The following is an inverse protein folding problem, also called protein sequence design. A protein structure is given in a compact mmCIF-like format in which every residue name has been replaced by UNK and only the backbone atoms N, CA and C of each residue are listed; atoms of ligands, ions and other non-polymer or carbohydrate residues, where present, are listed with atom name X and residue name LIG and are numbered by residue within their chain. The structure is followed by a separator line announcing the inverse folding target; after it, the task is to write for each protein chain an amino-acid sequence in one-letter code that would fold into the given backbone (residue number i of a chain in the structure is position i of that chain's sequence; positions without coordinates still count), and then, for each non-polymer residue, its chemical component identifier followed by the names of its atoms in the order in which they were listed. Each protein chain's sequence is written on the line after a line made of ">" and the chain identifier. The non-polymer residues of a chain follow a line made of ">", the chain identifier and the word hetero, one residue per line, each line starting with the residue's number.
data_IF_833651757760
#
_entry.id   IF_833651757760
#
_cell.length_a   1.000
_cell.length_b   1.000
_cell.length_c   1.000
_cell.angle_alpha   90.00
_cell.angle_beta   90.00
_cell.angle_gamma   90.00
#
_symmetry.space_group_name_H-M   'P 1'
#
loop_
_entity.id
_entity.type
_entity.pdbx_description
1 polymer ?
#
# COMPACT_ATOMS: atom_id res chain seq x y z
N UNK A 1 6.48 10.82 8.71
CA UNK A 1 4.64 10.41 8.25
C UNK A 1 4.62 10.16 6.70
N UNK A 2 4.24 9.07 6.45
CA UNK A 2 4.34 9.08 4.82
C UNK A 2 2.43 8.84 3.98
N UNK A 3 1.95 9.10 3.50
CA UNK A 3 0.89 9.41 3.01
C UNK A 3 0.66 8.78 1.42
N UNK A 4 -0.43 7.81 1.74
CA UNK A 4 -0.61 7.39 0.16
C UNK A 4 -1.90 7.91 -0.35
N UNK A 5 -2.71 8.19 -1.68
CA UNK A 5 -3.53 8.58 -2.36
C UNK A 5 -4.62 7.11 -2.50
N UNK A 6 -5.54 7.01 -1.46
CA UNK A 6 -6.98 6.24 -1.49
C UNK A 6 -7.16 5.57 -2.98
N UNK A 7 -6.76 5.90 -4.12
CA UNK A 7 -7.74 5.19 -5.31
C UNK A 7 -5.79 4.47 -5.89
N UNK A 8 -4.96 4.60 -5.06
CA UNK A 8 -3.05 4.01 -5.57
C UNK A 8 -3.37 2.26 -4.65
N UNK A 9 -3.76 2.48 -3.18
CA UNK A 9 -4.06 1.63 -2.08
C UNK A 9 -5.60 0.63 -2.49
N UNK A 10 -6.55 1.06 -2.74
CA UNK A 10 -7.55 0.48 -3.67
C UNK A 10 -7.16 -0.40 -5.00
N UNK A 11 -6.20 0.09 -5.81
CA UNK A 11 -5.59 -0.32 -6.77
C UNK A 11 -4.86 -1.86 -6.85
N UNK A 12 -4.06 -1.74 -5.86
CA UNK A 12 -2.83 -2.86 -5.20
C UNK A 12 -3.58 -3.33 -3.87
N UNK A 13 -4.72 -3.43 -3.97
CA UNK A 13 -5.35 -3.90 -2.35
C UNK A 13 -4.98 -5.38 -2.00
N UNK A 14 -5.26 -6.46 -3.01
CA UNK A 14 -5.40 -7.47 -3.11
C UNK A 14 -4.11 -7.80 -3.15
N UNK A 15 -2.96 -7.02 -3.36
CA UNK A 15 -1.74 -7.47 -2.77
C UNK A 15 -1.00 -7.19 -1.45
N UNK A 16 -1.97 -6.01 -0.94
CA UNK A 16 -1.52 -6.09 0.37
C UNK A 16 -2.06 -6.98 1.40
N UNK A 17 -3.52 -7.45 0.73
CA UNK A 17 -3.82 -8.53 1.46
C UNK A 17 -2.74 -9.86 1.69
N UNK A 18 -1.48 -9.72 1.32
CA UNK A 18 -0.60 -10.87 1.73
C UNK A 18 0.39 -10.58 2.97
N UNK A 19 0.02 -9.30 3.30
CA UNK A 19 0.91 -8.73 4.69
C UNK A 19 0.73 -9.20 5.65
N UNK A 20 1.56 -9.85 6.72
CA UNK A 20 1.55 -10.50 7.59
C UNK A 20 1.42 -9.10 8.92
N UNK A 21 0.48 -9.18 9.42
CA UNK A 21 0.39 -7.84 10.35
C UNK A 21 -0.55 -8.62 11.56
N UNK A 22 -1.02 -7.22 12.36
CA UNK A 22 -1.52 -7.38 13.78
C UNK A 22 -2.30 -5.98 13.88
N UNK A 23 -3.12 -6.46 14.51
CA UNK A 23 -4.45 -5.46 14.85
C UNK A 23 -4.49 -5.67 16.47
N UNK A 24 -5.34 -4.29 17.23
CA UNK A 24 -5.69 -4.17 18.68
C UNK A 24 -3.92 -4.39 19.40
N UNK A 25 -3.22 -3.58 18.74
CA UNK A 25 -1.82 -3.70 19.32
C UNK A 25 -1.16 -4.87 19.59
N UNK A 26 -0.66 -5.69 18.55
CA UNK A 26 -0.33 -6.69 18.59
C UNK A 26 -0.61 -8.11 19.38
N UNK A 27 -2.04 -7.78 19.83
CA UNK A 27 -3.10 -9.15 20.04
C UNK A 27 -3.30 -9.66 19.12
N UNK A 28 -3.57 -9.73 17.99
CA UNK A 28 -4.10 -10.11 16.99
C UNK A 28 -3.59 -10.25 15.51
N UNK A 29 -2.92 -11.44 15.78
CA UNK A 29 -2.31 -11.92 14.17
C UNK A 29 -3.34 -11.87 13.20
N UNK A 30 -2.76 -11.09 12.27
CA UNK A 30 -4.24 -11.08 10.86
C UNK A 30 -3.03 -10.83 9.63
N UNK A 31 -3.73 -10.13 8.36
CA UNK A 31 -3.30 -10.65 7.23
C UNK A 31 -3.84 -8.66 6.32
N UNK A 32 -2.61 -8.47 5.74
CA UNK A 32 -3.13 -7.22 5.13
C UNK A 32 -3.24 -6.22 5.72
N UNK A 33 -3.38 -4.62 5.81
CA UNK A 33 -4.16 -3.50 6.41
C UNK A 33 -5.41 -3.64 6.45
N UNK A 34 -6.10 -3.04 7.57
CA UNK A 34 -7.00 -2.64 8.32
C UNK A 34 -7.58 -1.32 7.75
N UNK A 35 -8.81 -1.38 6.72
CA UNK A 35 -9.22 0.03 6.33
C UNK A 35 -9.82 1.07 7.06
N UNK A 36 -10.49 0.98 8.17
CA UNK A 36 -10.89 1.95 9.11
C UNK A 36 -9.96 2.15 10.51
N UNK A 37 -9.33 0.57 10.39
CA UNK A 37 -8.98 0.50 12.13
C UNK A 37 -6.98 0.50 11.78
N UNK A 38 -6.44 0.57 13.09
CA UNK A 38 -4.54 0.40 13.05
C UNK A 38 -4.06 -0.94 12.81
N UNK A 39 -3.26 -1.03 12.14
CA UNK A 39 -2.18 -2.01 11.57
C UNK A 39 -0.98 -1.66 11.90
N UNK A 40 -0.21 -2.99 12.53
CA UNK A 40 0.92 -2.88 13.30
C UNK A 40 1.70 -4.00 12.59
N UNK A 41 2.93 -3.23 11.89
CA UNK A 41 3.75 -4.04 11.36
C UNK A 41 5.06 -4.94 12.16
N UNK A 42 5.20 -5.59 12.37
CA UNK A 42 6.52 -5.83 12.35
C UNK A 42 7.82 -6.26 11.50
N UNK A 43 8.63 -6.64 11.69
CA UNK A 43 9.68 -6.76 10.84
C UNK A 43 9.34 -7.76 9.33
N UNK A 44 8.81 -9.01 9.73
CA UNK A 44 8.25 -9.87 8.51
C UNK A 44 7.51 -9.20 8.12
N UNK A 45 5.97 -8.72 8.77
CA UNK A 45 4.99 -7.78 7.75
C UNK A 45 5.84 -6.37 7.20
N UNK A 46 6.70 -5.75 8.18
CA UNK A 46 7.72 -4.60 6.67
C UNK A 46 8.07 -5.01 6.02
N UNK A 47 9.48 -6.54 5.55
CA UNK A 47 9.63 -6.94 4.69
C UNK A 47 8.87 -7.34 3.50
N UNK A 48 7.57 -8.07 4.00
CA UNK A 48 6.57 -8.39 3.17
C UNK A 48 6.24 -6.93 2.29
N UNK A 49 5.97 -6.35 2.73
CA UNK A 49 5.01 -4.74 2.20
C UNK A 49 6.35 -4.06 1.60
N UNK A 50 7.85 -4.16 1.63
CA UNK A 50 8.22 -3.72 1.05
C UNK A 50 8.78 -4.54 -0.02
N UNK A 51 8.86 -6.25 -0.17
CA UNK A 51 8.79 -6.79 -1.23
C UNK A 51 7.53 -6.10 -2.53
N UNK A 52 6.29 -6.19 -2.01
CA UNK A 52 5.57 -5.64 -2.85
C UNK A 52 5.54 -4.49 -3.09
N UNK A 53 5.90 -3.44 -2.81
CA UNK A 53 6.25 -2.14 -3.41
C UNK A 53 7.04 -2.28 -4.37
N UNK A 54 8.51 -2.66 -4.19
CA UNK A 54 9.59 -2.89 -4.87
C UNK A 54 8.74 -3.39 -6.57
N UNK A 55 7.80 -4.73 -6.37
CA UNK A 55 7.20 -5.28 -7.59
C UNK A 55 6.28 -4.14 -7.87
N UNK A 56 5.47 -3.34 -7.33
CA UNK A 56 4.69 -1.90 -7.95
C UNK A 56 5.68 -1.53 -8.69
N UNK A 57 6.62 -0.24 -7.92
CA UNK A 57 7.49 0.14 -8.39
C UNK A 57 8.27 -0.61 -9.98
N UNK A 58 8.78 -1.63 -10.14
CA UNK A 58 9.01 -2.28 -11.25
C UNK A 58 7.91 -1.70 -12.50
N UNK A 59 6.62 -2.25 -11.92
CA UNK A 59 5.81 -2.73 -13.00
C UNK A 59 5.34 -1.05 -13.54
N UNK A 60 4.88 0.12 -12.42
CA UNK A 60 4.72 1.51 -12.74
C UNK A 60 6.20 2.09 -13.40
N UNK A 61 7.34 1.29 -13.44
CA UNK A 61 8.15 2.38 -14.23
C UNK A 61 8.04 2.07 -15.88
N UNK A 62 7.42 0.86 -16.35
CA UNK A 62 6.83 0.43 -17.81
C UNK A 62 5.67 1.38 -17.96
N UNK A 63 5.08 1.89 -17.33
CA UNK A 63 3.68 2.72 -17.58
C UNK A 63 4.19 3.95 -18.44
N UNK A 64 2.52 4.45 -19.41
CA UNK A 64 3.25 5.74 -20.04
C UNK A 64 3.36 7.01 -18.68
N UNK A 65 3.79 7.91 -19.48
CA UNK A 65 3.69 9.26 -18.70
C UNK A 65 2.07 9.39 -17.66
N UNK A 66 1.35 9.46 -18.34
CA UNK A 66 0.02 9.18 -17.91
C UNK A 66 -0.63 7.99 -17.48
N UNK A 67 -1.18 7.48 -16.60
CA UNK A 67 -2.18 6.25 -16.50
C UNK A 67 -3.23 6.18 -16.02
N UNK A 68 -4.41 5.70 -16.17
CA UNK A 68 -5.79 5.43 -15.98
C UNK A 68 -5.53 3.93 -14.79
N UNK A 69 -6.10 3.80 -13.37
CA UNK A 69 -6.17 3.27 -12.38
C UNK A 69 -7.79 2.56 -12.35
N UNK A 70 -8.13 1.41 -11.77
CA UNK A 70 -9.27 0.78 -12.08
C UNK A 70 -9.72 0.59 -11.12
N UNK A 71 -10.72 0.72 -9.88
CA UNK A 71 -10.55 0.43 -8.42
C UNK A 71 -11.92 -0.25 -8.62
N UNK A 72 -12.43 0.04 -7.56
CA UNK A 72 -13.86 -0.33 -6.86
C UNK A 72 -15.36 -0.07 -7.77
N UNK A 73 -16.10 -1.28 -8.39
CA UNK A 73 -17.29 -1.19 -8.93
C UNK A 73 -18.55 -0.27 -8.07
N UNK A 74 -18.73 0.60 -8.97
CA UNK A 74 -19.55 1.78 -8.84
C UNK A 74 -20.85 1.18 -8.89
N UNK A 75 -21.98 -0.18 -7.82
CA UNK A 75 -23.25 -0.16 -8.18
C UNK A 75 -24.23 0.83 -9.03
N UNK A 76 -24.01 1.89 -8.46
CA UNK A 76 -25.20 2.68 -8.53
C UNK A 76 -24.47 3.25 -10.46
N UNK A 77 -23.44 3.31 -10.71
CA UNK A 77 -23.10 3.81 -12.07
C UNK A 77 -23.26 3.00 -13.12
N UNK A 78 -23.03 1.55 -12.56
CA UNK A 78 -22.98 0.37 -13.40
C UNK A 78 -21.43 0.19 -13.68
N UNK A 79 -20.50 0.66 -13.29
CA UNK A 79 -19.13 0.68 -13.66
C UNK A 79 -18.06 0.72 -12.58
N UNK A 80 -17.13 0.04 -13.22
CA UNK A 80 -15.92 0.46 -11.88
C UNK A 80 -15.27 2.34 -12.01
N UNK A 81 -15.16 2.40 -10.98
CA UNK A 81 -14.15 3.77 -10.67
C UNK A 81 -12.95 3.44 -11.09
N UNK A 82 -12.65 4.63 -11.82
CA UNK A 82 -10.81 5.13 -12.32
C UNK A 82 -10.97 6.21 -12.29
N UNK A 83 -9.38 6.30 -11.87
CA UNK A 83 -8.27 7.62 -11.51
C UNK A 83 -7.29 8.02 -12.99
N UNK A 84 -7.36 9.41 -13.28
CA UNK A 84 -6.24 9.58 -14.32
C UNK A 84 -5.07 10.35 -13.62
N UNK A 85 -3.96 9.41 -13.55
CA UNK A 85 -2.78 9.81 -12.69
C UNK A 85 -1.46 9.53 -13.72
N UNK A 86 -0.47 10.54 -13.19
CA UNK A 86 1.06 10.95 -13.48
C UNK A 86 1.62 9.58 -12.84
N UNK A 87 2.42 9.12 -13.27
CA UNK A 87 3.43 8.00 -13.46
C UNK A 87 4.39 8.29 -12.34
N UNK A 88 4.98 9.56 -12.13
CA UNK A 88 6.22 10.34 -11.44
C UNK A 88 5.34 10.22 -9.95
N UNK A 89 3.74 10.53 -9.78
CA UNK A 89 3.29 10.95 -8.71
C UNK A 89 3.39 9.56 -7.71
N UNK A 90 2.75 8.19 -8.59
CA UNK A 90 2.84 7.28 -8.13
C UNK A 90 4.44 6.64 -7.58
N UNK A 91 4.80 6.66 -8.42
CA UNK A 91 6.51 6.14 -7.95
C UNK A 91 7.22 7.04 -6.83
N UNK A 92 6.87 8.14 -6.92
CA UNK A 92 7.37 8.61 -5.57
C UNK A 92 6.41 8.43 -4.29
N UNK A 93 5.60 7.97 -4.59
CA UNK A 93 4.46 7.42 -3.17
C UNK A 93 5.33 5.93 -2.82
N UNK A 94 5.08 5.08 -3.83
CA UNK A 94 5.65 3.92 -3.31
C UNK A 94 7.22 4.00 -2.77
N UNK A 95 8.08 4.91 -3.19
CA UNK A 95 9.33 4.71 -3.04
C UNK A 95 9.45 5.57 -1.80
N UNK A 96 8.79 6.37 -1.19
CA UNK A 96 8.79 6.83 -0.44
C UNK A 96 8.11 6.03 1.03
N UNK A 97 7.15 5.27 0.15
CA UNK A 97 6.57 4.14 1.73
C UNK A 97 7.84 3.07 1.60
N UNK A 98 8.61 2.38 0.27
CA UNK A 98 9.70 2.09 0.45
C UNK A 98 10.99 2.28 1.29
N UNK A 99 11.32 3.69 1.10
CA UNK A 99 12.49 4.22 2.01
C UNK A 99 12.07 3.79 3.53
N UNK A 100 10.91 4.42 3.67
CA UNK A 100 10.13 4.26 5.35
C UNK A 100 10.52 2.78 5.75
N UNK A 101 10.02 1.74 4.64
CA UNK A 101 10.23 0.28 5.14
C UNK A 101 11.40 0.03 5.77
N UNK A 102 12.70 0.42 5.00
CA UNK A 102 14.34 0.26 4.74
C UNK A 102 14.53 0.52 6.33
N UNK A 103 14.49 1.89 6.41
CA UNK A 103 14.70 2.30 7.73
C UNK A 103 14.03 1.64 8.77
N UNK A 104 13.24 1.67 8.63
CA UNK A 104 12.45 0.52 9.75
C UNK A 104 13.02 -0.74 10.42
N UNK A 105 13.02 -1.63 9.36
CA UNK A 105 14.28 -2.66 9.20
C UNK A 105 15.43 -1.77 9.34
N UNK A 106 16.07 -1.46 8.89
CA UNK A 106 17.71 -1.02 9.78
C UNK A 106 17.69 -0.95 11.02
N UNK A 107 16.72 0.43 11.30
CA UNK A 107 16.38 0.51 13.32
C UNK A 107 15.47 -0.37 13.81
N UNK A 108 15.39 -1.80 13.83
CA UNK A 108 14.40 -2.46 14.02
C UNK A 108 13.03 -2.10 14.68
N UNK A 109 12.45 -1.10 13.89
CA UNK A 109 11.15 -0.70 14.44
C UNK A 109 10.08 -1.10 13.99
N UNK A 110 8.60 -0.82 14.27
CA UNK A 110 7.65 -1.24 13.81
C UNK A 110 6.91 -0.51 13.35
N UNK A 111 6.43 -0.50 11.61
CA UNK A 111 5.36 0.02 11.22
C UNK A 111 3.88 0.12 12.08
N UNK A 112 3.39 1.55 12.10
CA UNK A 112 1.76 1.54 12.41
C UNK A 112 0.75 2.38 11.42
N UNK A 113 0.28 1.50 10.68
CA UNK A 113 -0.89 2.27 9.63
C UNK A 113 -2.15 2.44 10.46
N UNK A 114 -3.08 3.49 9.81
CA UNK A 114 -3.91 4.72 10.68
C UNK A 114 -5.18 4.36 9.59
N UNK A 115 -5.35 3.61 9.04
CA UNK A 115 -6.70 3.42 8.16
C UNK A 115 -6.65 3.76 6.68
N UNK A 116 -7.43 3.84 6.10
CA UNK A 116 -7.30 4.26 4.36
C UNK A 116 -8.51 5.43 5.01
#
# INVERSE_FOLDING_TARGET
>A
MVTIDDFLILYIIDSLGWIPSYSKNFVHKSMGLDYYGRTYLDAEGIATLNGILNGWIQLFEQAPSTTELTMDYDINKGRFNKEKVEKENILNQLQKLSVLCKKAIENEYILVHFGI
#
